data_IF_231310815323
#
_entry.id   IF_231310815323
#
_cell.length_a   1.000
_cell.length_b   1.000
_cell.length_c   1.000
_cell.angle_alpha   90.00
_cell.angle_beta   90.00
_cell.angle_gamma   90.00
#
_symmetry.space_group_name_H-M   'P 1'
#
loop_
_entity.id
_entity.type
_entity.pdbx_description
1 polymer ?
#
# COMPACT_ATOMS: atom_id res chain seq x y z
N UNK A 1 16.83 -12.28 -9.02
CA UNK A 1 16.59 -13.06 -8.23
C UNK A 1 15.39 -13.87 -8.99
N UNK A 2 14.67 -14.58 -7.91
CA UNK A 2 13.07 -15.33 -8.61
C UNK A 2 12.34 -14.64 -8.10
N UNK A 3 11.00 -13.26 -8.89
CA UNK A 3 10.29 -12.65 -8.32
C UNK A 3 8.71 -12.88 -8.02
N UNK A 4 8.14 -13.19 -7.83
CA UNK A 4 6.38 -13.25 -8.09
C UNK A 4 5.98 -11.85 -7.70
N UNK A 5 5.34 -11.00 -8.54
CA UNK A 5 4.36 -9.83 -8.20
C UNK A 5 2.83 -10.25 -8.03
N UNK A 6 1.71 -10.72 -7.47
CA UNK A 6 0.42 -10.58 -6.92
C UNK A 6 0.06 -9.43 -7.10
N UNK A 7 -0.85 -9.20 -8.45
CA UNK A 7 -1.37 -8.63 -8.57
C UNK A 7 -0.67 -7.40 -9.41
N UNK A 8 -0.30 -7.65 -10.78
CA UNK A 8 0.08 -6.72 -12.09
C UNK A 8 -0.80 -5.67 -12.40
N UNK A 9 -1.61 -4.78 -11.31
CA UNK A 9 -2.40 -3.95 -10.97
C UNK A 9 -1.13 -2.18 -11.25
N UNK A 10 -1.46 -1.27 -11.03
CA UNK A 10 -0.73 0.04 -11.63
C UNK A 10 0.42 -0.26 -10.44
N UNK A 11 0.79 -0.41 -9.24
CA UNK A 11 1.97 -0.31 -8.11
C UNK A 11 2.51 -1.94 -9.20
N UNK A 12 1.88 -3.06 -8.63
CA UNK A 12 2.40 -4.30 -9.02
C UNK A 12 3.03 -4.17 -10.47
N UNK A 13 2.17 -3.50 -11.39
CA UNK A 13 2.96 -3.43 -12.79
C UNK A 13 4.03 -2.95 -12.83
N UNK A 14 4.37 -1.38 -12.04
CA UNK A 14 5.34 -0.76 -11.94
C UNK A 14 6.75 -1.71 -11.59
N UNK A 15 6.81 -2.35 -10.19
CA UNK A 15 7.28 -3.25 -9.79
C UNK A 15 7.66 -4.16 -10.89
N UNK A 16 7.02 -4.93 -11.39
CA UNK A 16 7.22 -6.21 -12.41
C UNK A 16 7.78 -5.84 -13.73
N UNK A 17 7.63 -4.51 -13.98
CA UNK A 17 8.21 -3.99 -15.27
C UNK A 17 9.46 -3.50 -14.89
N UNK A 18 9.83 -3.12 -13.93
CA UNK A 18 11.34 -2.66 -13.32
C UNK A 18 11.98 -3.68 -12.94
N UNK A 19 11.44 -4.54 -11.99
CA UNK A 19 12.75 -5.77 -11.95
C UNK A 19 13.10 -6.94 -12.99
N UNK A 20 12.07 -6.78 -13.50
CA UNK A 20 12.52 -7.68 -15.20
C UNK A 20 13.70 -7.06 -16.35
N UNK A 21 13.08 -5.69 -16.27
CA UNK A 21 13.92 -4.69 -16.69
C UNK A 21 15.33 -4.74 -16.24
N UNK A 22 15.81 -4.63 -14.99
CA UNK A 22 16.90 -5.09 -13.78
C UNK A 22 17.56 -6.41 -14.23
N UNK A 23 16.91 -7.16 -14.81
CA UNK A 23 17.61 -8.26 -15.66
C UNK A 23 17.26 -9.97 -13.80
N UNK A 24 16.14 -9.39 -13.28
CA UNK A 24 15.24 -10.06 -12.55
C UNK A 24 14.46 -11.19 -13.26
N UNK A 25 14.33 -12.59 -12.79
CA UNK A 25 13.09 -13.65 -13.17
C UNK A 25 11.78 -13.27 -12.49
N UNK A 26 10.80 -12.64 -13.54
CA UNK A 26 9.75 -12.21 -12.70
C UNK A 26 8.86 -12.86 -13.18
N UNK A 27 7.50 -13.15 -12.01
CA UNK A 27 6.27 -13.82 -12.97
C UNK A 27 5.44 -12.86 -11.98
N UNK A 28 4.22 -13.01 -12.38
CA UNK A 28 3.13 -12.37 -12.34
C UNK A 28 1.89 -12.57 -11.69
N UNK A 29 1.39 -12.75 -10.86
CA UNK A 29 -0.28 -12.77 -10.94
C UNK A 29 -1.08 -12.03 -11.52
N UNK A 30 -2.33 -12.49 -12.20
CA UNK A 30 -3.12 -11.58 -13.16
C UNK A 30 -4.42 -12.00 -12.88
N UNK A 31 -5.43 -11.26 -13.27
CA UNK A 31 -6.65 -11.87 -13.73
C UNK A 31 -6.96 -11.34 -15.18
N UNK A 32 -8.18 -12.32 -15.92
CA UNK A 32 -8.85 -11.74 -16.97
C UNK A 32 -8.07 -11.02 -18.41
N UNK A 33 -8.65 -10.33 -18.61
CA UNK A 33 -8.10 -9.63 -20.18
C UNK A 33 -6.58 -9.03 -19.88
N UNK A 34 -6.33 -8.38 -18.23
CA UNK A 34 -4.82 -7.85 -18.21
C UNK A 34 -4.08 -9.09 -18.30
N UNK A 35 -4.35 -9.99 -17.18
CA UNK A 35 -3.40 -11.76 -17.51
C UNK A 35 -3.25 -11.85 -19.06
N UNK A 36 -4.01 -12.12 -19.88
CA UNK A 36 -4.32 -12.61 -21.05
C UNK A 36 -3.78 -11.41 -21.67
N UNK A 37 -3.50 -10.10 -22.06
CA UNK A 37 -2.60 -9.49 -22.57
C UNK A 37 -1.05 -9.18 -22.15
N UNK A 38 -0.92 -9.73 -20.70
CA UNK A 38 0.37 -9.77 -20.21
C UNK A 38 1.09 -10.91 -20.67
N UNK A 39 0.21 -12.21 -20.75
CA UNK A 39 0.86 -13.46 -21.16
C UNK A 39 1.27 -13.21 -22.85
N UNK A 40 0.67 -12.32 -23.48
CA UNK A 40 0.19 -12.38 -25.19
C UNK A 40 1.48 -11.98 -25.46
N UNK A 41 1.35 -10.22 -25.15
CA UNK A 41 2.14 -9.05 -25.42
C UNK A 41 3.46 -9.10 -24.89
N UNK A 42 3.32 -9.04 -22.72
CA UNK A 42 4.14 -8.37 -22.23
C UNK A 42 3.52 -7.88 -21.87
N UNK A 43 4.17 -6.80 -20.38
CA UNK A 43 3.79 -5.76 -19.37
C UNK A 43 4.36 -4.83 -20.01
N UNK A 44 3.55 -3.83 -20.54
CA UNK A 44 3.97 -2.52 -21.16
C UNK A 44 3.77 -1.34 -19.98
N UNK A 45 5.23 -0.53 -19.50
CA UNK A 45 5.07 0.53 -18.76
C UNK A 45 4.99 1.35 -19.62
N UNK A 46 4.44 2.70 -19.53
CA UNK A 46 4.65 4.18 -19.71
C UNK A 46 4.83 5.40 -18.69
N UNK A 47 6.08 5.42 -18.77
CA UNK A 47 6.42 6.22 -17.95
C UNK A 47 6.72 7.55 -18.05
N UNK A 48 5.69 8.04 -17.20
CA UNK A 48 5.51 9.90 -17.22
C UNK A 48 7.23 10.97 -16.54
N UNK A 49 7.76 9.70 -16.00
CA UNK A 49 9.14 10.47 -15.21
C UNK A 49 10.09 10.36 -15.80
N UNK A 50 10.20 9.52 -17.06
CA UNK A 50 11.19 9.26 -17.92
C UNK A 50 11.23 9.36 -19.35
N UNK A 51 10.84 11.15 -19.57
CA UNK A 51 10.34 11.73 -20.50
C UNK A 51 9.03 10.75 -21.75
N UNK A 52 8.09 9.95 -20.93
CA UNK A 52 7.13 9.76 -21.21
C UNK A 52 7.42 8.70 -22.41
N UNK A 53 8.64 7.97 -21.71
CA UNK A 53 9.51 6.36 -22.71
C UNK A 53 8.36 5.14 -22.24
N UNK A 54 8.12 4.44 -23.46
CA UNK A 54 6.93 3.32 -23.39
C UNK A 54 8.06 2.09 -23.93
N UNK A 55 7.96 0.99 -22.99
CA UNK A 55 9.08 -0.15 -23.56
C UNK A 55 7.49 -1.49 -22.35
N UNK A 56 7.64 -2.53 -23.40
CA UNK A 56 7.48 -3.88 -23.08
C UNK A 56 8.54 -4.71 -22.61
N UNK A 57 7.95 -5.69 -21.76
CA UNK A 57 8.88 -6.92 -20.94
C UNK A 57 7.99 -8.26 -21.32
N UNK A 58 8.37 -9.39 -21.54
CA UNK A 58 7.83 -10.00 -21.85
C UNK A 58 8.04 -11.15 -20.73
N UNK A 59 7.14 -11.34 -19.53
CA UNK A 59 6.93 -12.29 -18.78
C UNK A 59 6.09 -13.20 -18.38
N UNK A 60 5.95 -13.73 -17.74
CA UNK A 60 5.13 -14.96 -17.13
C UNK A 60 3.85 -14.48 -16.60
N UNK A 61 2.82 -14.39 -16.86
CA UNK A 61 1.34 -13.94 -16.15
C UNK A 61 0.69 -15.89 -15.86
N UNK A 62 0.32 -15.36 -14.85
CA UNK A 62 -0.64 -17.21 -14.32
C UNK A 62 -1.66 -16.41 -13.28
N UNK A 63 -3.04 -17.06 -13.24
CA UNK A 63 -3.78 -16.67 -12.47
C UNK A 63 -3.74 -17.60 -11.18
N UNK A 64 -3.62 -18.92 -10.92
CA UNK A 64 -2.84 -19.82 -9.97
C UNK A 64 -1.52 -19.73 -9.23
N UNK A 65 -1.25 -19.04 -8.03
CA UNK A 65 -0.25 -18.91 -8.13
C UNK A 65 0.67 -20.23 -7.61
N UNK A 66 0.02 -20.94 -7.21
CA UNK A 66 0.11 -22.29 -6.51
C UNK A 66 1.14 -23.32 -8.06
N UNK A 67 1.29 -22.77 -9.40
CA UNK A 67 1.81 -22.79 -10.42
C UNK A 67 3.09 -22.59 -10.83
N UNK A 68 3.59 -21.91 -9.81
CA UNK A 68 5.34 -20.90 -9.85
C UNK A 68 6.06 -21.51 -8.53
N UNK A 69 5.39 -22.29 -7.75
CA UNK A 69 6.27 -22.60 -6.46
C UNK A 69 7.25 -21.44 -5.59
N UNK A 70 8.29 -22.04 -5.05
CA UNK A 70 8.67 -20.99 -3.64
C UNK A 70 9.81 -20.20 -4.58
N UNK A 71 9.64 -18.24 -4.31
CA UNK A 71 10.19 -17.57 -4.94
C UNK A 71 10.99 -16.53 -3.78
N UNK A 72 12.26 -16.19 -4.27
CA UNK A 72 13.26 -15.51 -3.21
C UNK A 72 12.13 -14.00 -2.82
N UNK A 73 11.62 -13.54 -3.58
CA UNK A 73 10.91 -12.27 -3.35
C UNK A 73 9.62 -12.72 -3.88
N UNK A 74 8.12 -12.21 -2.88
CA UNK A 74 6.46 -12.17 -3.46
C UNK A 74 6.51 -10.28 -3.12
N UNK A 75 5.89 -9.94 -4.25
CA UNK A 75 5.16 -8.60 -3.96
C UNK A 75 4.03 -8.88 -3.78
N UNK A 76 3.22 -8.33 -2.88
CA UNK A 76 1.74 -7.96 -2.69
C UNK A 76 1.70 -6.72 -3.38
N UNK A 77 1.19 -6.31 -4.48
CA UNK A 77 0.96 -5.18 -5.03
C UNK A 77 -0.79 -5.27 -5.25
N UNK A 78 -1.93 -5.66 -4.16
CA UNK A 78 -2.76 -5.95 -4.48
C UNK A 78 -3.61 -4.98 -3.49
N UNK A 79 -5.02 -4.56 -3.57
CA UNK A 79 -5.79 -3.58 -2.36
C UNK A 79 -5.71 -4.69 -1.21
N UNK A 80 -5.76 -3.85 -0.17
CA UNK A 80 -6.17 -4.52 1.33
C UNK A 80 -7.11 -5.36 1.18
N UNK A 81 -8.41 -4.95 0.98
CA UNK A 81 -9.79 -5.88 0.86
C UNK A 81 -9.32 -7.12 0.24
N UNK A 82 -8.51 -7.54 -0.75
CA UNK A 82 -8.47 -8.65 -2.26
C UNK A 82 -7.51 -9.68 -0.99
N UNK A 83 -6.32 -9.26 -0.32
CA UNK A 83 -5.79 -10.14 0.32
C UNK A 83 -5.81 -11.21 1.01
N UNK A 84 -7.07 -11.39 2.23
CA UNK A 84 -7.29 -12.38 2.73
C UNK A 84 -8.12 -13.51 1.78
N UNK A 85 -8.67 -13.25 1.01
CA UNK A 85 -8.86 -14.35 0.01
C UNK A 85 -7.78 -15.03 -0.68
N UNK A 86 -7.04 -14.36 -1.15
CA UNK A 86 -5.78 -14.93 -2.28
C UNK A 86 -4.61 -15.37 -0.89
N UNK A 87 -4.45 -14.78 0.04
CA UNK A 87 -3.21 -15.16 0.81
C UNK A 87 -3.10 -16.41 1.00
N UNK A 88 -3.83 -17.54 1.31
CA UNK A 88 -3.56 -19.06 1.51
C UNK A 88 -2.99 -19.32 0.33
N UNK A 89 -3.26 -18.74 -0.97
CA UNK A 89 -2.94 -19.45 -2.38
C UNK A 89 -0.79 -18.60 -2.42
N UNK A 90 -1.25 -17.54 -2.18
CA UNK A 90 0.00 -16.95 -1.76
C UNK A 90 1.22 -17.54 -1.09
N UNK A 91 0.78 -17.99 0.18
CA UNK A 91 1.68 -18.66 1.59
C UNK A 91 2.38 -20.02 0.34
N UNK A 92 1.69 -20.61 -0.44
CA UNK A 92 2.58 -21.47 -1.75
C UNK A 92 3.74 -20.56 -2.04
N UNK A 93 4.07 -19.57 -2.42
CA UNK A 93 4.99 -19.40 -2.80
C UNK A 93 6.21 -19.10 -1.65
N UNK A 94 5.81 -18.79 -0.44
CA UNK A 94 6.94 -18.49 0.41
C UNK A 94 7.69 -20.19 1.26
N UNK A 95 8.95 -19.96 0.64
CA UNK A 95 9.78 -20.93 1.70
C UNK A 95 10.29 -20.27 2.63
N UNK A 96 11.56 -21.03 3.13
CA UNK A 96 11.73 -20.29 4.11
C UNK A 96 12.90 -19.42 4.29
N UNK A 97 13.43 -18.78 3.00
CA UNK A 97 14.40 -17.85 2.75
C UNK A 97 13.04 -16.54 1.68
N UNK A 98 12.48 -17.32 1.51
CA UNK A 98 11.08 -16.43 1.03
C UNK A 98 11.16 -14.95 1.50
N UNK A 99 11.12 -13.52 0.93
CA UNK A 99 10.85 -12.21 1.70
C UNK A 99 9.08 -11.91 1.20
N UNK A 100 8.48 -12.38 1.42
CA UNK A 100 6.71 -11.38 1.33
C UNK A 100 6.85 -9.96 1.95
N UNK A 101 6.41 -8.87 1.00
CA UNK A 101 6.60 -7.91 0.27
C UNK A 101 5.60 -7.19 0.65
N UNK A 102 4.34 -7.00 1.04
CA UNK A 102 3.15 -6.16 1.03
C UNK A 102 3.59 -4.92 0.81
N UNK A 103 3.24 -4.34 -0.73
CA UNK A 103 3.34 -3.30 -1.03
C UNK A 103 1.75 -2.15 -1.01
N UNK A 104 0.91 -2.39 0.08
CA UNK A 104 -0.23 -2.13 0.36
C UNK A 104 0.09 -0.66 1.26
N UNK A 105 -1.64 -0.11 1.08
CA UNK A 105 -2.28 1.50 2.02
C UNK A 105 -2.41 0.64 3.10
N UNK A 106 -2.88 1.68 4.29
CA UNK A 106 -3.47 1.38 5.52
C UNK A 106 -2.89 0.96 6.17
N UNK A 107 -3.51 0.24 7.45
CA UNK A 107 -3.31 -0.47 7.98
C UNK A 107 -2.70 -1.89 7.95
N UNK A 108 -1.71 -2.03 7.86
CA UNK A 108 -1.28 -3.94 7.10
C UNK A 108 -1.50 -4.51 8.31
N UNK A 109 -1.79 -5.97 8.37
CA UNK A 109 -2.33 -7.24 8.76
C UNK A 109 -1.59 -7.67 9.41
N UNK A 110 0.05 -7.57 9.34
CA UNK A 110 1.23 -8.10 9.99
C UNK A 110 1.31 -6.74 11.45
N UNK A 111 1.10 -5.42 11.10
CA UNK A 111 0.98 -4.36 11.47
C UNK A 111 1.77 -4.48 13.56
N UNK A 112 0.92 -5.37 14.08
CA UNK A 112 1.16 -5.86 15.33
C UNK A 112 1.46 -7.12 15.92
N UNK A 113 2.05 -7.93 14.67
CA UNK A 113 2.99 -9.03 14.50
C UNK A 113 4.64 -8.32 15.35
N UNK A 114 4.75 -7.86 16.77
CA UNK A 114 5.79 -7.82 17.08
C UNK A 114 6.40 -7.98 18.62
N UNK A 115 6.72 -9.50 18.08
CA UNK A 115 7.65 -10.03 19.55
C UNK A 115 7.76 -9.14 20.73
N UNK A 116 7.44 -9.32 21.94
CA UNK A 116 7.52 -8.41 23.12
C UNK A 116 6.78 -6.97 23.29
N UNK A 117 5.88 -6.89 22.55
CA UNK A 117 5.33 -5.67 22.35
C UNK A 117 3.74 -5.76 23.61
N UNK A 118 3.59 -4.81 24.02
CA UNK A 118 2.46 -5.01 24.49
C UNK A 118 1.06 -5.08 23.91
N UNK A 119 1.14 -5.04 22.47
CA UNK A 119 0.34 -5.11 21.62
C UNK A 119 0.52 -5.89 20.78
N UNK A 120 1.46 -7.10 20.99
CA UNK A 120 2.36 -8.11 20.15
C UNK A 120 0.54 -9.38 19.79
N UNK A 121 0.24 -9.49 18.48
CA UNK A 121 -0.86 -10.13 18.24
C UNK A 121 -2.31 -9.85 18.30
N UNK A 122 -2.19 -7.79 18.26
CA UNK A 122 -3.57 -7.73 18.21
C UNK A 122 -3.84 -7.99 16.58
N UNK A 123 -5.13 -8.03 16.40
CA UNK A 123 -5.91 -8.68 14.93
C UNK A 123 -6.32 -7.16 15.14
N UNK A 124 -6.54 -6.61 13.68
CA UNK A 124 -7.28 -5.14 13.32
C UNK A 124 -8.53 -6.07 12.52
N UNK A 125 -9.41 -6.20 12.88
CA UNK A 125 -10.72 -6.42 12.27
C UNK A 125 -10.84 -5.99 11.19
N UNK A 126 -10.57 -4.95 10.78
CA UNK A 126 -10.57 -4.00 9.80
C UNK A 126 -10.22 -4.77 8.29
N UNK A 127 -9.23 -5.57 8.63
CA UNK A 127 -7.73 -5.52 7.70
C UNK A 127 -7.92 -6.85 7.69
N UNK A 128 -8.25 -8.30 8.43
CA UNK A 128 -8.14 -9.33 8.78
C UNK A 128 -8.89 -9.85 9.98
N UNK A 129 -10.72 -9.37 8.79
CA UNK A 129 -12.15 -9.85 9.76
C UNK A 129 -11.77 -11.56 10.27
N UNK A 130 -11.56 -12.26 9.85
CA UNK A 130 -11.33 -13.84 10.56
C UNK A 130 -10.53 -13.84 11.31
N UNK A 131 -8.88 -12.65 11.47
CA UNK A 131 -7.92 -12.80 12.27
C UNK A 131 -7.40 -13.57 11.89
N UNK A 132 -6.88 -14.35 10.80
CA UNK A 132 -6.34 -15.53 10.32
C UNK A 132 -5.07 -15.27 9.65
N UNK A 133 -5.20 -14.14 9.09
CA UNK A 133 -3.86 -13.59 8.27
C UNK A 133 -1.97 -13.85 8.83
N UNK A 134 -2.18 -13.41 10.25
CA UNK A 134 -1.24 -13.16 10.70
C UNK A 134 -0.82 -15.15 10.80
N UNK A 135 -1.70 -15.47 11.09
CA UNK A 135 -1.28 -17.35 11.10
C UNK A 135 -0.94 -17.85 9.46
N UNK A 136 -1.09 -17.25 8.64
CA UNK A 136 -0.98 -17.95 7.26
C UNK A 136 1.11 -17.64 7.27
N UNK A 137 1.64 -16.39 7.72
CA UNK A 137 2.68 -15.85 7.25
C UNK A 137 3.37 -15.81 7.99
N UNK A 138 4.75 -16.73 8.52
CA UNK A 138 5.43 -15.87 9.58
C UNK A 138 5.84 -14.92 9.66
N UNK A 139 6.02 -13.97 11.01
CA UNK A 139 6.77 -12.61 10.99
C UNK A 139 7.96 -12.64 10.16
N UNK A 140 8.60 -13.48 10.53
CA UNK A 140 10.06 -13.54 10.10
C UNK A 140 10.19 -13.54 8.20
N UNK A 141 9.23 -14.04 7.26
CA UNK A 141 9.24 -13.41 6.26
C UNK A 141 8.68 -12.36 5.93
N UNK A 142 8.05 -11.46 6.81
CA UNK A 142 7.58 -10.51 5.93
C UNK A 142 8.43 -9.26 6.39
N UNK A 143 8.44 -8.46 4.85
CA UNK A 143 9.40 -7.50 4.63
C UNK A 143 8.06 -6.39 4.69
N UNK A 144 8.19 -5.44 5.85
CA UNK A 144 7.36 -3.92 5.85
C UNK A 144 7.58 -3.40 4.31
N UNK A 145 6.69 -2.66 3.97
CA UNK A 145 7.04 -1.88 2.90
C UNK A 145 5.79 -0.89 2.35
N UNK A 146 6.19 1.04 2.33
CA UNK A 146 5.69 1.93 2.35
C UNK A 146 5.80 2.49 0.98
N UNK A 147 4.84 2.75 -0.02
CA UNK A 147 5.25 2.69 -1.24
C UNK A 147 5.07 4.44 -1.40
N UNK A 148 6.07 5.16 -2.22
CA UNK A 148 5.40 6.75 -2.35
C UNK A 148 5.90 6.68 -3.80
N UNK A 149 4.81 5.93 -4.69
CA UNK A 149 4.39 6.08 -6.69
C UNK A 149 2.89 6.04 -6.69
N UNK A 150 2.71 6.62 -7.63
CA UNK A 150 2.05 6.85 -8.38
C UNK A 150 1.51 6.41 -9.90
N UNK A 151 0.28 5.39 -10.07
CA UNK A 151 0.89 4.59 -11.25
C UNK A 151 -0.75 4.23 -11.43
N UNK A 152 -1.13 4.21 -12.92
CA UNK A 152 -2.77 3.69 -13.33
C UNK A 152 -2.61 2.58 -14.00
N UNK A 153 -3.70 1.80 -14.01
CA UNK A 153 -3.68 0.54 -15.72
C UNK A 153 -4.79 1.46 -16.52
N UNK A 154 -4.08 1.81 -17.82
CA UNK A 154 -5.48 2.58 -18.57
C UNK A 154 -6.11 1.28 -19.65
N UNK A 155 -5.42 0.64 -19.76
CA UNK A 155 -5.91 -0.47 -20.66
C UNK A 155 -5.10 -2.36 -19.97
N UNK A 156 -5.64 -3.37 -20.44
CA UNK A 156 -5.04 -4.79 -20.26
C UNK A 156 -3.73 -4.45 -20.94
N UNK A 157 -2.78 -4.40 -19.88
CA UNK A 157 -1.17 -5.09 -20.10
C UNK A 157 -0.33 -3.84 -20.00
N UNK A 158 -1.08 -2.34 -19.78
CA UNK A 158 -0.49 -1.24 -19.70
C UNK A 158 -0.66 -0.73 -18.60
N UNK A 159 0.84 -0.57 -17.94
CA UNK A 159 0.92 0.71 -16.92
C UNK A 159 1.38 2.06 -17.32
N UNK A 160 0.72 3.04 -16.31
CA UNK A 160 1.33 4.36 -16.38
C UNK A 160 1.81 4.79 -15.38
N UNK A 161 3.11 4.33 -15.09
CA UNK A 161 3.92 5.43 -13.94
C UNK A 161 3.86 7.25 -14.12
N UNK A 162 3.01 7.53 -13.24
CA UNK A 162 2.51 8.73 -13.46
C UNK A 162 3.55 9.88 -12.27
N UNK A 163 4.16 9.19 -10.89
CA UNK A 163 4.59 9.90 -10.03
C UNK A 163 5.60 9.23 -9.03
N UNK A 164 6.25 9.91 -8.23
CA UNK A 164 6.87 9.01 -7.43
C UNK A 164 7.83 7.49 -7.86
N UNK A 165 8.97 7.95 -7.10
CA UNK A 165 9.51 6.42 -7.27
C UNK A 165 10.19 6.08 -6.21
N UNK A 166 9.45 6.37 -4.74
CA UNK A 166 9.96 6.18 -3.73
C UNK A 166 9.09 4.57 -2.81
N UNK A 167 10.46 3.60 -2.72
CA UNK A 167 10.22 2.24 -2.06
C UNK A 167 10.57 2.54 -0.32
N UNK A 168 9.91 2.44 0.84
CA UNK A 168 10.63 2.18 2.08
C UNK A 168 10.51 0.56 2.56
N UNK A 169 11.37 -0.01 2.68
CA UNK A 169 11.40 -1.06 3.20
C UNK A 169 11.84 -1.72 3.99
N UNK A 170 11.61 -2.60 5.09
CA UNK A 170 11.74 -2.60 6.54
C UNK A 170 11.34 -3.96 7.38
N UNK A 171 12.50 -4.59 8.25
CA UNK A 171 12.61 -5.82 8.53
C UNK A 171 11.04 -5.99 9.77
N UNK A 172 10.20 -6.60 9.52
CA UNK A 172 8.97 -6.24 10.69
C UNK A 172 9.28 -6.86 12.27
N UNK A 173 10.50 -7.88 12.18
CA UNK A 173 10.79 -8.87 13.22
C UNK A 173 11.47 -8.03 13.60
N UNK A 174 11.40 -8.11 15.01
CA UNK A 174 12.45 -6.94 15.99
C UNK A 174 13.04 -7.78 16.43
N UNK A 175 13.12 -9.38 16.67
CA UNK A 175 13.81 -10.27 17.75
C UNK A 175 15.74 -10.02 16.71
N UNK A 176 15.31 -9.41 15.31
CA UNK A 176 16.69 -9.52 14.71
C UNK A 176 17.88 -8.33 15.41
N UNK A 177 18.59 -8.74 15.29
CA UNK A 177 19.94 -7.36 16.68
C UNK A 177 20.02 -6.21 15.17
N UNK A 178 19.77 -6.68 14.48
CA UNK A 178 20.02 -5.26 13.09
C UNK A 178 19.11 -5.56 12.51
N UNK A 179 18.36 -3.80 12.46
CA UNK A 179 17.16 -4.01 10.97
C UNK A 179 17.59 -3.99 9.82
N UNK A 180 19.05 -3.71 9.36
CA UNK A 180 19.72 -4.00 8.04
C UNK A 180 20.18 -4.99 7.63
N UNK A 181 19.72 -6.19 8.02
CA UNK A 181 19.94 -7.51 7.88
C UNK A 181 20.69 -7.99 6.15
N UNK A 182 20.77 -8.33 6.16
CA UNK A 182 21.86 -8.61 4.57
C UNK A 182 20.81 -8.92 3.50
N UNK A 183 19.79 -9.61 3.84
CA UNK A 183 17.91 -9.79 3.04
C UNK A 183 17.58 -8.27 2.36
N UNK A 184 17.39 -7.66 3.14
CA UNK A 184 16.52 -6.18 3.51
C UNK A 184 17.21 -5.49 2.20
N UNK A 185 18.91 -5.01 2.78
CA UNK A 185 19.90 -4.29 1.76
C UNK A 185 19.74 -5.43 0.51
N UNK A 186 19.46 -6.65 0.03
CA UNK A 186 19.27 -6.96 -0.88
C UNK A 186 18.60 -7.28 -1.38
N UNK A 187 17.24 -6.66 -1.13
CA UNK A 187 16.15 -6.23 -1.36
C UNK A 187 15.93 -4.57 -1.98
N UNK A 188 16.89 -3.90 -0.89
CA UNK A 188 16.48 -2.44 -1.47
C UNK A 188 17.67 -2.39 -2.98
N UNK A 189 18.47 -2.98 -2.91
CA UNK A 189 19.62 -3.15 -3.55
C UNK A 189 18.98 -3.39 -4.99
N UNK A 190 18.58 -4.46 -5.11
CA UNK A 190 17.43 -4.81 -6.26
C UNK A 190 16.84 -4.24 -6.88
N UNK A 191 16.01 -2.76 -5.75
CA UNK A 191 14.90 -1.80 -6.10
C UNK A 191 15.50 -0.69 -6.80
N UNK A 192 16.46 -0.81 -5.94
CA UNK A 192 17.71 0.57 -7.01
C UNK A 192 18.31 0.44 -7.94
N UNK A 193 18.65 -0.75 -8.62
CA UNK A 193 18.83 -1.59 -9.66
C UNK A 193 18.17 -1.32 -10.88
N UNK A 194 16.56 -1.46 -10.17
CA UNK A 194 15.38 -1.35 -11.04
C UNK A 194 15.29 -0.07 -11.05
N UNK A 195 15.40 1.31 -11.22
CA UNK A 195 15.52 2.59 -10.81
C UNK A 195 14.07 3.07 -9.89
N UNK A 196 13.99 2.08 -9.26
CA UNK A 196 13.17 3.05 -8.11
C UNK A 196 13.89 3.39 -6.45
N UNK A 197 13.37 4.20 -6.02
CA UNK A 197 14.21 5.24 -4.81
C UNK A 197 13.48 4.29 -3.62
N UNK A 198 14.87 3.27 -3.63
CA UNK A 198 14.70 2.25 -2.39
C UNK A 198 15.41 2.41 -1.21
N UNK A 199 14.89 2.92 -0.09
CA UNK A 199 15.23 3.15 1.63
C UNK A 199 15.03 2.27 2.30
N UNK A 200 16.09 1.78 3.15
CA UNK A 200 15.82 0.76 4.45
C UNK A 200 15.59 1.59 5.84
N UNK A 201 14.43 1.10 6.06
CA UNK A 201 13.69 2.09 7.33
C UNK A 201 14.59 1.18 8.80
N UNK A 202 14.42 2.05 9.72
CA UNK A 202 14.92 1.57 11.09
C UNK A 202 14.24 1.39 11.74
N UNK A 203 12.35 1.90 11.32
CA UNK A 203 11.22 1.70 11.92
C UNK A 203 10.41 2.00 10.87
N UNK A 204 9.73 0.27 10.17
CA UNK A 204 8.61 0.49 9.40
C UNK A 204 7.30 0.80 9.84
N UNK A 205 7.30 0.73 11.17
CA UNK A 205 5.74 0.90 11.65
C UNK A 205 6.02 2.44 11.77
N UNK A 206 6.42 3.28 12.08
CA UNK A 206 6.74 4.75 11.92
C UNK A 206 6.34 5.41 10.40
N UNK A 207 6.77 4.25 9.45
CA UNK A 207 6.74 5.04 8.36
C UNK A 207 5.48 4.22 7.95
N UNK A 208 4.78 3.55 7.74
CA UNK A 208 3.44 3.21 7.80
C UNK A 208 2.40 4.72 7.99
N UNK A 209 2.62 4.66 9.47
CA UNK A 209 2.31 5.56 10.09
C UNK A 209 1.99 7.26 9.73
N UNK A 210 3.17 7.51 9.19
CA UNK A 210 3.93 8.89 8.78
C UNK A 210 3.18 8.69 7.04
N UNK A 211 3.13 7.86 6.68
CA UNK A 211 2.01 7.87 5.14
C UNK A 211 0.28 7.51 5.49
N UNK A 212 0.02 6.86 6.76
CA UNK A 212 -1.01 6.78 6.91
C UNK A 212 -1.80 7.70 7.50
N UNK A 213 -1.10 8.87 7.90
CA UNK A 213 -1.99 9.80 8.73
C UNK A 213 -2.60 11.01 7.58
N UNK A 214 -1.62 11.32 5.93
CA UNK A 214 -2.16 11.57 4.98
C UNK A 214 -3.06 11.10 4.35
N UNK A 215 -3.23 9.89 3.80
CA UNK A 215 -4.01 9.07 3.54
C UNK A 215 -5.50 9.04 4.09
N UNK A 216 -5.46 8.83 5.52
CA UNK A 216 -6.31 9.27 6.78
C UNK A 216 -7.24 10.52 6.13
N UNK A 217 -6.70 11.33 6.01
CA UNK A 217 -7.33 12.57 6.53
C UNK A 217 -7.69 13.32 4.87
N UNK A 218 -6.79 12.94 3.68
CA UNK A 218 -7.04 13.25 2.84
C UNK A 218 -7.67 12.75 1.52
N UNK A 219 -7.53 11.11 1.80
CA UNK A 219 -8.18 10.86 0.86
C UNK A 219 -9.52 10.56 1.06
N UNK A 220 -10.33 10.35 1.78
CA UNK A 220 -11.88 10.31 1.99
C UNK A 220 -12.80 12.09 1.23
N UNK A 221 -11.84 12.69 1.92
CA UNK A 221 -12.06 14.33 1.66
C UNK A 221 -12.33 14.66 0.28
N UNK A 222 -10.96 13.82 -0.57
CA UNK A 222 -10.57 13.95 -2.00
C UNK A 222 -11.53 13.15 -3.21
N UNK A 223 -11.67 12.00 -2.23
CA UNK A 223 -13.39 10.97 -2.58
C UNK A 223 -14.65 11.66 -2.45
N UNK A 224 -14.72 12.34 -1.59
CA UNK A 224 -16.05 13.17 -1.34
C UNK A 224 -16.34 14.04 -2.18
N UNK A 225 -14.82 14.98 -2.50
CA UNK A 225 -15.36 16.68 -3.19
C UNK A 225 -14.98 16.45 -4.19
N UNK A 226 -14.25 15.53 -4.84
CA UNK A 226 -13.64 15.46 -6.70
C UNK A 226 -12.56 16.43 -6.27
N UNK A 227 -12.01 17.03 -5.36
CA UNK A 227 -11.24 18.01 -5.28
C UNK A 227 -9.93 17.23 -5.47
N UNK A 228 -8.75 17.89 -6.64
CA UNK A 228 -7.62 17.37 -6.67
C UNK A 228 -6.49 18.41 -5.15
N UNK A 229 -5.62 17.83 -5.00
CA UNK A 229 -4.66 18.26 -3.85
C UNK A 229 -4.66 19.83 -3.69
N UNK A 230 -4.16 20.35 -4.65
CA UNK A 230 -3.89 22.16 -5.10
C UNK A 230 -5.41 22.63 -4.38
N UNK A 231 -6.18 22.19 -4.60
CA UNK A 231 -7.48 22.71 -4.24
C UNK A 231 -7.95 22.40 -2.95
N UNK A 232 -7.86 21.46 -2.50
CA UNK A 232 -8.41 20.87 -1.29
C UNK A 232 -7.23 21.76 -0.21
N UNK A 233 -5.48 21.79 -0.21
CA UNK A 233 -4.95 22.40 -0.01
C UNK A 233 -4.90 24.13 0.26
N UNK A 234 -5.78 24.83 -0.76
CA UNK A 234 -6.37 25.73 -1.17
C UNK A 234 -7.43 26.36 -0.65
N UNK A 235 -8.29 25.06 0.04
CA UNK A 235 -9.65 25.72 0.72
C UNK A 235 -9.27 25.08 2.40
N UNK A 236 -10.00 26.99 2.79
CA UNK A 236 -9.58 26.69 4.59
C UNK A 236 -10.66 25.88 4.75
N UNK A 237 -11.93 25.97 4.30
CA UNK A 237 -12.96 25.20 4.50
C UNK A 237 -13.00 23.80 4.87
N UNK A 238 -12.20 23.04 3.96
CA UNK A 238 -11.93 21.78 4.07
C UNK A 238 -10.79 21.47 4.74
N UNK A 239 -9.60 22.49 5.02
CA UNK A 239 -8.61 22.52 5.81
C UNK A 239 -9.12 22.53 7.07
N UNK A 240 -9.73 22.86 7.87
CA UNK A 240 -11.39 23.09 9.00
C UNK A 240 -11.62 21.58 9.03
N UNK A 241 -11.54 20.98 8.06
CA UNK A 241 -11.90 19.39 8.36
C UNK A 241 -10.60 18.37 8.55
N UNK A 242 -9.84 18.48 7.31
CA UNK A 242 -8.48 17.86 7.86
C UNK A 242 -7.56 18.22 8.74
N UNK A 243 -7.45 19.37 9.20
CA UNK A 243 -6.90 19.63 10.23
C UNK A 243 -7.03 18.66 11.72
N UNK A 244 -8.16 18.49 12.50
CA UNK A 244 -9.17 18.11 12.95
C UNK A 244 -8.26 16.06 12.39
N UNK A 245 -8.77 15.62 11.83
CA UNK A 245 -8.68 14.27 10.72
C UNK A 245 -7.47 14.11 11.38
N UNK A 246 -5.86 14.59 11.06
CA UNK A 246 -4.74 14.89 11.18
C UNK A 246 -4.09 15.11 12.83
N UNK A 247 -4.74 15.53 13.52
CA UNK A 247 -4.57 15.69 15.11
C UNK A 247 -5.12 14.20 15.43
N UNK A 248 -6.61 14.12 15.58
CA UNK A 248 -6.69 12.84 15.68
C UNK A 248 -5.99 11.28 15.06
N UNK A 249 -5.70 11.22 13.65
CA UNK A 249 -4.59 10.68 13.65
C UNK A 249 -2.95 10.07 14.59
N UNK A 250 -3.12 11.72 14.72
CA UNK A 250 -1.34 11.73 15.63
C UNK A 250 -1.64 11.18 16.80
N UNK A 251 -3.12 11.66 17.46
CA UNK A 251 -2.99 10.96 18.91
C UNK A 251 -3.15 9.41 18.84
N UNK A 252 -3.78 8.71 17.79
CA UNK A 252 -4.12 7.58 18.08
C UNK A 252 -2.52 6.83 17.42
N UNK A 253 -1.29 7.34 16.76
CA UNK A 253 -0.25 7.10 16.68
C UNK A 253 0.32 7.34 17.58
N UNK A 254 0.53 8.33 18.69
CA UNK A 254 1.46 8.29 19.84
C UNK A 254 0.63 7.37 20.65
N UNK A 255 -0.55 7.18 21.37
CA UNK A 255 -1.01 6.35 22.19
C UNK A 255 -0.21 5.07 21.82
N UNK A 256 0.02 4.40 20.53
CA UNK A 256 0.48 3.42 20.12
C UNK A 256 2.26 3.57 20.35
N UNK A 257 2.71 4.44 21.25
CA UNK A 257 3.95 4.65 21.29
C UNK A 257 4.72 5.37 20.15
N UNK A 258 3.99 5.42 18.50
CA UNK A 258 4.62 6.09 17.40
C UNK A 258 4.53 7.79 17.34
N UNK A 259 6.02 8.80 17.62
CA UNK A 259 5.42 9.89 17.62
C UNK A 259 6.67 10.43 16.05
N UNK A 260 5.80 10.79 15.00
CA UNK A 260 5.70 10.96 14.15
C UNK A 260 6.72 12.34 13.59
N UNK A 261 6.48 13.29 14.44
CA UNK A 261 8.06 14.44 14.38
C UNK A 261 6.85 15.47 13.64
N UNK A 262 5.90 15.25 13.06
CA UNK A 262 5.49 16.31 12.59
C UNK A 262 3.95 17.16 12.48
N UNK A 263 3.99 18.23 12.73
CA UNK A 263 2.74 18.82 12.86
C UNK A 263 1.60 18.51 11.75
N UNK A 264 0.10 19.30 12.04
CA UNK A 264 -0.11 18.86 10.98
C UNK A 264 -0.88 20.03 9.69
N UNK A 265 -0.01 21.46 10.36
CA UNK A 265 -0.01 22.09 9.31
C UNK A 265 0.96 21.83 8.38
N UNK A 266 2.34 21.17 8.92
CA UNK A 266 3.49 21.16 8.02
C UNK A 266 3.18 19.66 7.55
N UNK A 267 2.03 18.89 7.41
CA UNK A 267 1.68 18.02 6.64
C UNK A 267 0.99 18.20 5.51
N UNK A 268 0.32 19.43 5.70
CA UNK A 268 -0.60 19.96 4.94
C UNK A 268 0.43 20.71 3.83
N UNK A 269 1.71 21.55 4.16
CA UNK A 269 2.43 21.90 2.97
C UNK A 269 3.30 20.68 2.56
N UNK A 270 3.66 19.67 3.15
CA UNK A 270 4.47 18.49 2.30
C UNK A 270 2.88 18.12 1.36
N UNK A 271 1.50 18.17 1.56
CA UNK A 271 0.50 17.91 0.76
C UNK A 271 0.29 18.78 -0.48
N UNK A 272 1.05 20.32 0.14
CA UNK A 272 0.18 21.35 -1.12
C UNK A 272 1.51 20.86 -2.52
N UNK A 273 2.55 20.17 -2.18
CA UNK A 273 3.14 20.11 -3.24
C UNK A 273 2.80 19.25 -4.37
N UNK A 274 1.45 18.17 -3.87
CA UNK A 274 1.37 17.40 -4.86
C UNK A 274 0.67 18.28 -6.00
N UNK A 275 0.01 19.67 -5.85
CA UNK A 275 -0.21 19.93 -6.56
C UNK A 275 -1.84 20.06 -7.62
N UNK A 276 -2.20 19.66 -8.63
CA UNK A 276 -2.97 18.78 -9.24
C UNK A 276 -3.29 17.30 -9.41
N UNK A 277 -2.19 16.23 -8.76
CA UNK A 277 -2.59 15.21 -8.46
C UNK A 277 -3.93 15.03 -7.54
N UNK A 278 -4.36 13.83 -8.01
CA UNK A 278 -5.80 13.12 -7.68
C UNK A 278 -5.01 11.75 -7.38
N UNK A 279 -5.52 11.57 -5.76
CA UNK A 279 -4.38 11.03 -4.90
C UNK A 279 -5.85 9.40 -4.82
N UNK A 280 -5.52 8.74 -4.75
CA UNK A 280 -5.85 7.14 -4.76
C UNK A 280 -7.48 6.46 -4.94
N UNK A 281 -7.57 7.22 -3.73
CA UNK A 281 -9.04 7.11 -3.65
C UNK A 281 -10.32 7.63 -4.39
N UNK A 282 -9.99 8.67 -4.21
CA UNK A 282 -10.28 9.67 -5.69
C UNK A 282 -10.34 8.72 -6.92
N UNK A 283 -9.56 8.58 -7.19
CA UNK A 283 -9.50 8.05 -8.81
C UNK A 283 -9.99 6.10 -8.62
N UNK A 284 -10.11 6.02 -7.48
CA UNK A 284 -11.35 4.64 -7.29
C UNK A 284 -12.47 5.22 -7.74
N UNK A 285 -13.06 6.30 -7.10
CA UNK A 285 -14.10 6.68 -7.48
C UNK A 285 -14.57 7.00 -8.63
N UNK A 286 -13.47 7.98 -9.21
CA UNK A 286 -13.96 7.59 -10.61
C UNK A 286 -13.49 6.63 -11.64
N UNK A 287 -13.05 5.42 -11.09
CA UNK A 287 -12.73 4.46 -11.61
C UNK A 287 -14.03 3.54 -11.52
N UNK A 288 -14.74 3.71 -10.65
CA UNK A 288 -16.04 2.92 -10.06
C UNK A 288 -15.45 1.17 -9.44
N UNK A 289 -14.07 1.84 -9.00
CA UNK A 289 -13.42 0.66 -7.81
C UNK A 289 -14.04 0.49 -6.40
N UNK A 290 -13.89 -0.58 -6.30
CA UNK A 290 -13.87 -0.63 -4.55
C UNK A 290 -12.71 0.25 -3.88
N UNK A 291 -12.88 1.46 -2.82
CA UNK A 291 -11.54 2.25 -2.15
C UNK A 291 -10.96 1.47 -0.76
N UNK A 292 -10.29 1.93 -0.83
CA UNK A 292 -9.98 0.82 0.76
C UNK A 292 -10.31 1.91 2.00
N UNK A 293 -11.41 1.79 2.25
CA UNK A 293 -12.04 2.76 3.33
C UNK A 293 -11.49 1.96 4.67
N UNK A 294 -11.85 0.75 4.59
CA UNK A 294 -11.67 -0.21 5.90
C UNK A 294 -10.03 -0.33 6.56
N UNK A 295 -8.78 0.00 5.62
CA UNK A 295 -7.53 -0.38 5.70
C UNK A 295 -7.02 1.26 5.77
N UNK A 296 -7.96 1.96 5.43
CA UNK A 296 -7.19 3.56 5.20
C UNK A 296 -7.72 4.08 7.03
N UNK A 297 -9.19 4.06 6.92
CA UNK A 297 -9.87 5.16 8.17
C UNK A 297 -10.26 3.88 8.83
N UNK A 298 -11.83 2.84 8.51
CA UNK A 298 -11.79 2.08 9.57
C UNK A 298 -10.99 1.72 10.77
N UNK A 299 -9.98 1.05 10.06
CA UNK A 299 -8.42 0.24 11.14
C UNK A 299 -8.38 1.65 12.01
N UNK A 300 -7.90 2.77 11.77
CA UNK A 300 -7.56 3.84 12.81
C UNK A 300 -8.55 4.06 13.52
N UNK A 301 -10.34 3.95 13.06
CA UNK A 301 -11.07 4.23 14.09
C UNK A 301 -11.31 2.70 15.00
N UNK A 302 -11.02 1.90 14.72
CA UNK A 302 -10.54 0.30 15.36
C UNK A 302 -10.13 0.51 16.55
N UNK A 303 -8.76 1.17 16.08
CA UNK A 303 -7.09 1.36 16.51
C UNK A 303 -7.69 2.60 18.05
N UNK A 304 -8.02 3.63 17.35
CA UNK A 304 -8.85 4.62 18.12
C UNK A 304 -9.47 4.31 19.26
N UNK A 305 -10.73 3.57 18.87
CA UNK A 305 -11.63 2.75 20.25
C UNK A 305 -10.54 1.77 21.20
N UNK A 306 -9.36 0.93 21.15
CA UNK A 306 -9.03 0.38 21.60
C UNK A 306 -8.04 1.05 22.41
N UNK A 307 -7.91 2.42 22.82
CA UNK A 307 -6.76 3.16 23.15
C UNK A 307 -7.43 4.27 23.75
N UNK A 308 -8.72 4.30 23.97
CA UNK A 308 -9.74 5.28 24.06
C UNK A 308 -9.65 6.60 23.91
N UNK A 309 -8.98 7.04 22.32
CA UNK A 309 -8.69 7.60 21.40
C UNK A 309 -9.78 8.97 21.36
N UNK A 310 -10.63 9.69 21.23
CA UNK A 310 -11.48 10.02 20.60
C UNK A 310 -11.10 10.48 18.80
N UNK A 311 -11.91 10.37 18.20
CA UNK A 311 -11.74 10.54 16.40
C UNK A 311 -13.40 10.62 16.39
N UNK A 312 -13.28 11.86 16.85
CA UNK A 312 -15.58 11.89 16.15
C UNK A 312 -15.16 12.82 14.72
N UNK A 313 -14.42 13.49 14.19
CA UNK A 313 -14.47 13.97 12.49
C UNK A 313 -14.08 12.84 11.74
N UNK A 314 -13.09 11.90 12.03
CA UNK A 314 -12.58 10.70 11.10
C UNK A 314 -14.23 9.79 11.24
N UNK A 315 -14.71 10.00 12.37
CA UNK A 315 -16.04 9.08 11.91
C UNK A 315 -16.94 9.49 11.56
N UNK A 316 -17.05 10.79 11.84
CA UNK A 316 -18.20 11.53 10.93
C UNK A 316 -17.46 11.58 8.98
N UNK A 317 -16.01 11.89 8.77
CA UNK A 317 -15.99 11.32 7.19
C UNK A 317 -15.79 10.02 6.58
N UNK A 318 -15.42 9.68 7.60
CA UNK A 318 -15.39 7.58 7.40
C UNK A 318 -17.22 7.48 7.02
N UNK A 319 -18.33 7.98 8.06
CA UNK A 319 -19.59 7.38 7.47
C UNK A 319 -19.94 7.79 6.16
N UNK A 320 -19.50 9.23 5.94
CA UNK A 320 -19.90 10.31 4.85
C UNK A 320 -19.04 9.46 3.35
N UNK A 321 -17.96 8.74 3.32
CA UNK A 321 -17.72 8.01 2.43
C UNK A 321 -18.11 7.02 2.26
N UNK A 322 -18.22 5.92 3.22
CA UNK A 322 -18.86 5.05 2.97
C UNK A 322 -20.45 5.18 2.51
N UNK A 323 -21.08 5.58 2.75
CA UNK A 323 -21.81 5.93 1.77
C UNK A 323 -22.79 6.34 0.78
N UNK A 324 -21.22 7.23 0.56
CA UNK A 324 -21.49 7.57 -0.75
C UNK A 324 -20.84 6.28 -1.85
N UNK A 325 -19.54 5.26 -0.87
CA UNK A 325 -19.27 4.41 -1.57
C UNK A 325 -20.32 3.30 -2.08
N UNK A 326 -20.91 3.33 -0.81
CA UNK A 326 -22.73 2.28 -1.20
C UNK A 326 -23.63 2.74 -2.09
N UNK A 327 -23.75 3.93 -2.24
CA UNK A 327 -24.73 5.01 -2.89
C UNK A 327 -24.35 4.58 -4.84
N UNK A 328 -22.93 4.67 -4.96
CA UNK A 328 -22.21 4.61 -5.92
C UNK A 328 -22.10 3.06 -6.57
N UNK A 329 -22.69 1.99 -5.64
CA UNK A 329 -22.23 0.80 -5.57
C UNK A 329 -21.00 -0.12 -5.61
N UNK A 330 -19.83 0.26 -4.99
CA UNK A 330 -18.92 0.02 -4.97
C UNK A 330 -18.55 -0.46 -3.51
N UNK A 331 -19.69 -0.31 -2.58
CA UNK A 331 -19.37 -1.30 -1.49
C UNK A 331 -21.24 -1.90 -1.47
N UNK A 332 -20.97 -3.13 -0.67
CA UNK A 332 -22.59 -3.52 -0.51
C UNK A 332 -22.86 -2.88 1.08
N UNK A 333 -24.17 -2.84 1.08
CA UNK A 333 -24.87 -1.76 2.60
C UNK A 333 -24.51 -3.24 3.75
#
# INVERSE_FOLDING_TARGET
>A
MKVCVVGAGAIGGVLAFRLATAGHDVSVIARGAHRTAIASRGLTLVDHQDDQRTATQPMQAVEDPTSLGPQDVVFIGLKAHAIPELLPRVATLVGPTTMLVPAINGVPWWYFQREGSVHDGLVVHSVDPAGTMHAMVASSSIIGCVVHAAAEVREPGVVHHTGGKGFIVGEIDRSLPDPRTARIERLAAALRDARLDATVSSDIRKDVWSKLIGNLSFNPVAALTYAHMGRICGSEALLDVIRPMLREGLAVASAYGIEIGMTPDQRIDVARYLGAARISMHQDFEAHRKPEIDAIVTAVIELAGRVDVPVPITRMVEALVRERAISDGLLSA
#
